data_IF_813418894388
#
_entry.id   IF_813418894388
#
_cell.length_a   1.000
_cell.length_b   1.000
_cell.length_c   1.000
_cell.angle_alpha   90.00
_cell.angle_beta   90.00
_cell.angle_gamma   90.00
#
_symmetry.space_group_name_H-M   'P 1'
#
loop_
_entity.id
_entity.type
_entity.pdbx_description
1 polymer ?
#
# COMPACT_ATOMS: atom_id res chain seq x y z
N UNK A 1 0.33 -8.61 -16.42
CA UNK A 1 0.74 -7.51 -15.35
C UNK A 1 -0.01 -6.42 -15.65
N UNK A 2 0.62 -4.89 -16.38
CA UNK A 2 -0.48 -3.63 -15.43
C UNK A 2 -1.80 -4.17 -15.37
N UNK A 3 -2.41 -4.72 -16.62
CA UNK A 3 -4.02 -4.80 -16.15
C UNK A 3 -4.87 -5.65 -15.08
N UNK A 4 -3.80 -6.72 -14.43
CA UNK A 4 -3.89 -7.82 -13.71
C UNK A 4 -4.13 -6.80 -12.57
N UNK A 5 -2.74 -5.96 -12.19
CA UNK A 5 -2.08 -4.93 -11.35
C UNK A 5 -3.87 -4.11 -11.14
N UNK A 6 -4.25 -3.58 -11.86
CA UNK A 6 -5.54 -2.80 -11.70
C UNK A 6 -6.59 -3.49 -11.44
N UNK A 7 -6.85 -4.75 -11.88
CA UNK A 7 -8.00 -5.79 -11.50
C UNK A 7 -7.78 -5.94 -9.88
N UNK A 8 -6.67 -6.57 -9.41
CA UNK A 8 -6.30 -6.50 -8.05
C UNK A 8 -6.64 -5.20 -7.12
N UNK A 9 -6.21 -3.89 -7.93
CA UNK A 9 -6.78 -3.14 -6.78
C UNK A 9 -8.03 -2.48 -6.65
N UNK A 10 -9.38 -2.63 -8.05
CA UNK A 10 -10.37 -2.68 -7.90
C UNK A 10 -11.13 -4.17 -7.09
N UNK A 11 -10.67 -4.61 -6.81
CA UNK A 11 -11.12 -6.37 -5.77
C UNK A 11 -10.60 -5.60 -4.34
N UNK A 12 -9.04 -5.46 -4.22
CA UNK A 12 -8.94 -4.57 -2.56
C UNK A 12 -10.24 -3.39 -2.19
N UNK A 13 -10.29 -1.93 -3.34
CA UNK A 13 -11.23 -1.45 -3.35
C UNK A 13 -12.73 -1.99 -2.47
N UNK A 14 -12.91 -2.72 -3.56
CA UNK A 14 -14.35 -3.94 -3.34
C UNK A 14 -14.46 -4.05 -1.61
N UNK A 15 -13.13 -5.07 -1.35
CA UNK A 15 -13.43 -5.30 0.04
C UNK A 15 -12.77 -4.54 0.88
N UNK A 16 -12.00 -3.40 0.79
CA UNK A 16 -12.06 -2.24 1.69
C UNK A 16 -13.46 -1.91 1.72
N UNK A 17 -14.28 -1.55 1.13
CA UNK A 17 -15.90 -1.02 0.85
C UNK A 17 -16.86 -2.03 1.82
N UNK A 18 -16.65 -2.84 1.21
CA UNK A 18 -17.47 -3.89 1.75
C UNK A 18 -16.72 -3.98 3.38
N UNK A 19 -15.53 -4.12 4.14
CA UNK A 19 -14.99 -3.76 5.44
C UNK A 19 -15.78 -2.67 6.32
N UNK A 20 -15.70 -1.63 5.69
CA UNK A 20 -16.35 0.02 6.27
C UNK A 20 -17.77 -0.37 6.33
N UNK A 21 -18.89 -1.02 5.52
CA UNK A 21 -19.93 -1.30 5.70
C UNK A 21 -20.46 -2.57 6.86
N UNK A 22 -19.22 -3.36 6.88
CA UNK A 22 -19.65 -4.54 8.20
C UNK A 22 -19.05 -3.65 9.56
N UNK A 23 -18.10 -2.76 9.34
CA UNK A 23 -17.94 -1.46 10.43
C UNK A 23 -19.05 -1.11 10.90
N UNK A 24 -19.74 -0.51 9.75
CA UNK A 24 -20.78 0.76 10.33
C UNK A 24 -22.01 -0.28 10.83
N UNK A 25 -22.37 -1.43 10.23
CA UNK A 25 -23.53 -2.38 10.69
C UNK A 25 -22.97 -2.92 12.21
N UNK A 26 -21.60 -3.18 12.50
CA UNK A 26 -21.33 -3.60 13.96
C UNK A 26 -21.32 -2.57 14.68
N UNK A 27 -20.75 -1.40 14.13
CA UNK A 27 -21.26 0.16 15.41
C UNK A 27 -22.86 0.08 15.60
N UNK A 28 -23.57 0.05 14.40
CA UNK A 28 -25.65 -0.11 14.85
C UNK A 28 -25.62 -1.08 15.56
N UNK A 29 -25.39 -2.46 15.52
CA UNK A 29 -25.38 -3.63 16.50
C UNK A 29 -25.06 -3.40 17.46
N UNK A 30 -23.62 -2.41 17.93
CA UNK A 30 -23.37 -2.51 19.57
C UNK A 30 -24.05 -0.95 19.74
N UNK A 31 -24.32 0.04 19.26
CA UNK A 31 -25.27 1.15 20.13
C UNK A 31 -26.79 0.26 20.52
N UNK A 32 -27.41 -1.03 19.56
CA UNK A 32 -28.52 -1.67 20.12
C UNK A 32 -28.41 -2.35 20.84
N UNK A 33 -27.03 -2.95 21.19
CA UNK A 33 -27.11 -4.07 22.37
C UNK A 33 -26.86 -3.10 23.86
N UNK A 34 -26.19 -1.53 24.05
CA UNK A 34 -25.99 -0.96 25.13
C UNK A 34 -27.25 -0.32 25.18
N UNK A 35 -28.21 0.31 24.49
CA UNK A 35 -29.49 0.41 24.15
C UNK A 35 -30.63 -0.45 25.21
N UNK A 36 -30.25 -1.88 25.58
CA UNK A 36 -31.22 -2.79 25.52
C UNK A 36 -31.35 -2.84 27.53
N UNK A 37 -30.44 -2.03 28.32
CA UNK A 37 -30.96 -1.69 29.42
C UNK A 37 -31.71 -1.23 29.95
N UNK A 38 -32.89 -0.41 29.20
CA UNK A 38 -33.54 0.40 29.05
C UNK A 38 -33.81 1.44 30.37
N UNK A 39 -34.77 2.05 30.71
CA UNK A 39 -34.80 3.05 32.20
C UNK A 39 -36.02 2.35 33.36
N UNK A 40 -34.84 1.59 34.37
CA UNK A 40 -35.85 0.78 34.85
C UNK A 40 -36.20 1.90 36.22
N UNK A 41 -35.92 3.05 35.73
CA UNK A 41 -36.78 3.99 36.90
C UNK A 41 -37.75 4.06 37.05
N UNK A 42 -38.96 4.08 35.69
CA UNK A 42 -40.04 4.56 35.74
C UNK A 42 -40.79 3.22 35.87
N UNK A 43 -40.73 2.06 35.98
CA UNK A 43 -41.20 1.01 36.75
C UNK A 43 -40.78 1.25 38.35
N UNK A 44 -39.71 1.61 39.11
CA UNK A 44 -39.44 1.91 40.07
C UNK A 44 -40.52 3.06 41.13
N UNK A 45 -40.39 3.84 40.19
CA UNK A 45 -41.32 5.18 40.23
C UNK A 45 -43.02 4.77 40.61
N UNK A 46 -43.48 4.00 39.75
CA UNK A 46 -44.54 3.18 39.67
C UNK A 46 -45.02 2.21 40.52
N UNK A 47 -44.02 1.37 41.02
CA UNK A 47 -43.83 0.53 42.46
C UNK A 47 -44.23 1.31 43.34
N UNK A 48 -43.12 2.63 43.27
CA UNK A 48 -43.08 3.21 44.64
C UNK A 48 -44.83 4.17 44.75
N UNK A 49 -45.46 4.27 43.89
CA UNK A 49 -46.65 4.95 43.29
C UNK A 49 -48.04 3.82 44.07
N UNK A 50 -47.60 2.69 43.98
CA UNK A 50 -48.45 1.39 44.40
C UNK A 50 -47.79 1.05 45.45
N UNK A 51 -47.37 1.00 46.21
CA UNK A 51 -46.66 1.05 47.73
C UNK A 51 -47.11 2.37 48.55
N UNK A 52 -47.24 3.15 48.06
CA UNK A 52 -47.82 4.34 48.68
C UNK A 52 -49.23 4.41 48.67
N UNK A 53 -50.11 4.13 47.61
CA UNK A 53 -51.50 4.16 47.32
C UNK A 53 -52.10 2.71 48.51
N UNK A 54 -51.51 0.98 48.22
CA UNK A 54 -51.58 0.44 49.23
C UNK A 54 -51.61 0.29 50.79
N UNK A 55 -50.85 1.46 51.19
CA UNK A 55 -50.26 1.94 52.32
C UNK A 55 -51.94 2.98 52.92
N UNK A 56 -51.71 3.57 51.83
CA UNK A 56 -53.24 4.65 52.41
C UNK A 56 -53.69 4.20 52.86
N UNK A 57 -54.61 2.84 52.18
CA UNK A 57 -56.08 2.40 51.92
C UNK A 57 -56.02 1.34 53.25
N UNK A 58 -55.10 0.72 53.32
CA UNK A 58 -54.62 -0.55 54.80
C UNK A 58 -54.52 0.82 56.20
N UNK A 59 -54.36 1.91 55.93
CA UNK A 59 -54.44 2.86 57.01
C UNK A 59 -55.97 3.38 56.87
N UNK A 60 -56.41 3.70 56.23
CA UNK A 60 -58.00 3.88 55.90
C UNK A 60 -59.03 2.84 56.55
N UNK A 61 -58.70 1.20 56.13
CA UNK A 61 -59.23 0.56 56.38
C UNK A 61 -60.03 -0.12 55.05
N UNK A 62 -59.65 0.82 53.56
CA UNK A 62 -60.32 0.20 52.51
C UNK A 62 -59.21 -0.26 51.78
N UNK A 63 -59.95 -1.08 50.42
CA UNK A 63 -59.31 -1.25 49.62
C UNK A 63 -58.80 -0.61 48.41
N UNK A 64 -57.20 -0.94 47.91
CA UNK A 64 -57.07 0.19 47.01
C UNK A 64 -57.33 -0.62 45.92
N UNK A 65 -57.60 0.49 45.15
CA UNK A 65 -57.81 0.51 43.49
C UNK A 65 -56.11 0.50 42.49
N UNK A 66 -55.23 -0.74 42.30
CA UNK A 66 -54.21 -0.41 41.65
C UNK A 66 -53.95 -1.26 40.46
N UNK A 67 -55.28 -1.37 39.76
CA UNK A 67 -55.39 -2.63 38.15
C UNK A 67 -55.02 -1.38 37.29
N UNK A 68 -54.79 -0.08 37.19
CA UNK A 68 -53.64 0.68 36.04
C UNK A 68 -52.78 0.67 36.29
N UNK A 69 -51.82 0.68 37.57
CA UNK A 69 -50.63 1.00 37.45
C UNK A 69 -50.26 -0.58 37.53
N UNK A 70 -50.59 -1.08 37.86
CA UNK A 70 -50.31 -2.95 37.59
C UNK A 70 -50.51 -3.28 36.30
N UNK A 71 -51.10 -2.69 35.21
CA UNK A 71 -51.25 -2.78 33.80
C UNK A 71 -49.98 -2.39 33.23
N UNK A 72 -49.57 -0.85 33.88
CA UNK A 72 -48.77 0.06 33.04
C UNK A 72 -47.32 -1.27 33.86
N UNK A 73 -47.34 -1.33 34.94
CA UNK A 73 -46.03 -1.60 34.98
C UNK A 73 -45.79 -3.11 34.39
N UNK A 74 -46.71 -4.29 34.24
CA UNK A 74 -46.84 -5.81 33.24
C UNK A 74 -46.17 -5.10 31.50
N UNK A 75 -46.61 -4.02 31.62
CA UNK A 75 -46.64 -3.46 29.75
C UNK A 75 -45.22 -2.80 29.67
N UNK A 76 -44.74 -2.53 30.94
CA UNK A 76 -43.56 -2.03 30.73
C UNK A 76 -42.52 -2.78 31.27
N UNK A 77 -42.07 -3.84 31.95
CA UNK A 77 -42.24 -4.90 32.04
C UNK A 77 -41.65 -5.36 30.68
N UNK A 78 -43.16 -5.68 30.10
CA UNK A 78 -42.60 -6.79 28.67
C UNK A 78 -41.92 -5.61 27.55
N UNK A 79 -42.04 -4.84 27.81
CA UNK A 79 -41.25 -3.59 26.75
C UNK A 79 -39.74 -3.79 27.10
N UNK A 80 -39.41 -4.22 28.47
CA UNK A 80 -38.01 -4.43 28.85
C UNK A 80 -37.46 -5.69 28.36
N UNK A 81 -38.10 -6.96 28.44
CA UNK A 81 -38.06 -7.99 28.30
C UNK A 81 -37.59 -8.06 26.45
N UNK A 82 -38.84 -7.49 26.46
CA UNK A 82 -38.36 -7.67 24.89
C UNK A 82 -37.16 -6.80 24.32
N UNK A 83 -36.69 -5.73 24.62
CA UNK A 83 -35.82 -4.61 24.63
C UNK A 83 -34.09 -5.51 25.00
N UNK A 84 -34.38 -6.29 25.94
CA UNK A 84 -33.55 -7.05 26.54
C UNK A 84 -32.59 -7.78 25.75
N UNK A 85 -33.98 -9.28 25.22
CA UNK A 85 -34.05 -9.91 23.93
C UNK A 85 -33.09 -9.53 22.77
N UNK A 86 -33.68 -8.07 22.46
CA UNK A 86 -33.50 -7.78 21.18
C UNK A 86 -32.09 -7.20 21.01
N UNK A 87 -31.47 -7.03 22.47
CA UNK A 87 -30.00 -6.14 23.04
C UNK A 87 -28.95 -7.61 22.54
N UNK A 88 -29.62 -8.73 23.46
CA UNK A 88 -28.86 -9.75 23.54
C UNK A 88 -28.67 -10.49 21.89
N UNK A 89 -29.81 -10.38 21.08
CA UNK A 89 -29.09 -10.82 20.24
C UNK A 89 -28.24 -9.56 19.23
N UNK A 90 -28.65 -8.12 18.80
CA UNK A 90 -27.54 -7.10 18.37
C UNK A 90 -25.97 -7.53 19.18
N UNK A 91 -26.03 -7.98 20.51
CA UNK A 91 -24.67 -8.72 20.75
C UNK A 91 -24.43 -9.42 20.67
N UNK A 92 -24.55 -10.62 19.72
CA UNK A 92 -24.49 -11.68 19.47
C UNK A 92 -24.34 -11.35 17.64
N UNK A 93 -25.13 -10.16 17.23
CA UNK A 93 -24.45 -9.49 15.71
C UNK A 93 -22.84 -8.82 15.76
N UNK A 94 -22.98 -8.31 16.50
CA UNK A 94 -21.57 -7.64 16.75
C UNK A 94 -20.58 -8.26 17.10
N UNK A 95 -20.39 -9.42 17.29
CA UNK A 95 -19.49 -10.50 17.75
C UNK A 95 -19.02 -11.14 16.08
N UNK A 96 -20.41 -11.33 15.28
CA UNK A 96 -20.19 -11.91 14.13
C UNK A 96 -20.04 -11.01 12.55
N UNK A 97 -20.17 -9.85 13.16
CA UNK A 97 -19.91 -8.75 12.41
C UNK A 97 -18.08 -8.38 12.80
N UNK A 98 -17.62 -8.79 13.89
CA UNK A 98 -16.20 -8.18 14.19
C UNK A 98 -15.30 -9.43 13.42
N UNK A 99 -15.39 -10.89 13.51
CA UNK A 99 -15.05 -11.72 12.80
C UNK A 99 -15.02 -12.34 11.33
N UNK A 100 -16.30 -11.14 10.76
CA UNK A 100 -16.39 -10.84 9.52
C UNK A 100 -15.54 -9.66 9.02
N UNK A 101 -15.39 -8.79 9.95
CA UNK A 101 -14.63 -7.11 9.58
C UNK A 101 -13.07 -7.97 9.14
N UNK A 102 -12.44 -8.90 10.67
CA UNK A 102 -11.30 -9.40 10.87
C UNK A 102 -10.82 -10.57 9.28
N UNK A 103 -12.26 -11.47 8.52
CA UNK A 103 -11.88 -11.93 7.40
C UNK A 103 -11.58 -11.30 6.37
N UNK A 104 -12.47 -10.33 6.16
CA UNK A 104 -12.43 -8.99 5.10
C UNK A 104 -10.48 -8.36 5.60
N UNK A 105 -10.23 -8.14 6.62
CA UNK A 105 -8.72 -7.77 6.01
C UNK A 105 -7.50 -8.82 5.72
N UNK A 106 -7.96 -10.16 6.04
CA UNK A 106 -6.71 -10.85 6.08
C UNK A 106 -6.70 -11.09 4.25
N UNK A 107 -8.22 -11.26 3.41
CA UNK A 107 -8.76 -11.69 2.41
C UNK A 107 -7.94 -9.93 1.34
N UNK A 108 -8.49 -9.25 1.67
CA UNK A 108 -7.72 -7.55 1.47
C UNK A 108 -5.67 -7.71 1.43
N UNK A 109 -5.30 -8.39 2.50
CA UNK A 109 -3.86 -8.23 2.81
C UNK A 109 -3.20 -9.29 1.70
N UNK A 110 -3.98 -10.65 1.49
CA UNK A 110 -3.55 -11.36 0.32
C UNK A 110 -3.61 -10.84 -0.72
N UNK A 111 -5.04 -10.13 -1.22
CA UNK A 111 -5.15 -9.45 -2.72
C UNK A 111 -3.90 -8.07 -2.80
N UNK A 112 -3.67 -7.34 -1.43
CA UNK A 112 -2.45 -6.57 -1.68
C UNK A 112 -0.75 -7.14 -1.95
N UNK A 113 -0.71 -8.06 -1.25
CA UNK A 113 0.27 -8.96 -1.54
C UNK A 113 0.94 -9.62 -2.78
N UNK A 114 -0.47 -9.88 -3.61
CA UNK A 114 -0.77 -10.68 -5.00
C UNK A 114 0.20 -9.01 -5.70
N UNK A 115 -0.72 -8.36 -5.23
CA UNK A 115 -1.07 -7.25 -6.36
C UNK A 115 0.69 -6.48 -6.06
N UNK A 116 1.33 -6.39 -4.89
CA UNK A 116 2.74 -6.10 -4.80
C UNK A 116 3.91 -7.22 -5.28
N UNK A 117 3.27 -8.50 -5.34
CA UNK A 117 4.18 -9.39 -6.07
C UNK A 117 4.21 -8.89 -7.83
N UNK A 118 3.10 -8.75 -8.51
CA UNK A 118 2.72 -8.50 -9.68
C UNK A 118 3.55 -6.94 -9.97
N UNK A 119 3.99 -6.15 -9.53
CA UNK A 119 4.28 -5.04 -9.58
C UNK A 119 5.95 -5.39 -9.72
N UNK A 120 6.35 -5.37 -8.21
CA UNK A 120 7.42 -6.17 -8.79
C UNK A 120 8.35 -6.64 -9.91
N UNK A 121 7.41 -7.95 -10.16
CA UNK A 121 7.84 -8.57 -11.52
C UNK A 121 7.68 -7.71 -12.62
N UNK A 122 6.45 -6.78 -12.83
CA UNK A 122 6.74 -5.54 -13.99
C UNK A 122 7.98 -4.92 -13.46
N UNK A 123 8.36 -4.31 -12.45
CA UNK A 123 9.49 -3.35 -12.87
C UNK A 123 10.92 -4.34 -12.50
N UNK A 124 10.96 -5.62 -11.90
CA UNK A 124 12.31 -6.48 -12.82
C UNK A 124 12.10 -6.44 -14.13
N UNK A 125 10.95 -6.79 -14.63
CA UNK A 125 10.97 -7.09 -16.60
C UNK A 125 11.34 -5.73 -16.67
N UNK A 126 11.10 -4.74 -16.81
CA UNK A 126 11.51 -3.47 -17.51
C UNK A 126 13.09 -3.02 -16.75
N UNK A 127 13.43 -3.24 -15.93
CA UNK A 127 14.79 -3.27 -15.64
C UNK A 127 15.54 -4.10 -16.33
N UNK A 128 15.72 -5.09 -16.32
CA UNK A 128 16.11 -5.62 -17.12
C UNK A 128 16.23 -5.59 -18.65
N UNK A 129 14.80 -5.02 -19.50
CA UNK A 129 14.95 -4.71 -20.53
C UNK A 129 15.73 -3.56 -21.11
N UNK A 130 15.41 -2.38 -19.62
CA UNK A 130 16.13 -1.15 -19.94
C UNK A 130 17.70 -1.53 -19.52
N UNK A 131 18.57 -1.95 -18.85
CA UNK A 131 19.34 -3.08 -18.45
C UNK A 131 20.44 -3.73 -19.84
N UNK A 132 19.47 -4.00 -21.14
CA UNK A 132 19.68 -4.78 -22.28
C UNK A 132 19.80 -4.04 -23.13
N UNK A 133 19.49 -2.99 -23.49
CA UNK A 133 19.34 -1.76 -24.34
C UNK A 133 20.73 -0.97 -23.53
N UNK A 134 20.88 -0.78 -22.44
CA UNK A 134 21.92 0.08 -21.90
C UNK A 134 23.30 -0.91 -22.23
N UNK A 135 23.59 -1.93 -22.39
CA UNK A 135 24.64 -2.77 -22.89
C UNK A 135 25.08 -2.84 -23.80
N UNK A 136 23.67 -2.90 -24.77
CA UNK A 136 23.85 -2.70 -26.08
C UNK A 136 24.30 -1.03 -26.71
N UNK A 137 23.82 -0.15 -26.26
CA UNK A 137 24.22 0.99 -26.34
C UNK A 137 25.71 1.31 -26.41
N UNK A 138 26.31 1.10 -25.01
CA UNK A 138 27.50 0.87 -24.74
C UNK A 138 28.46 0.09 -25.70
N UNK A 139 28.34 -1.28 -25.99
CA UNK A 139 29.12 -1.96 -26.65
C UNK A 139 28.83 -1.37 -28.18
N UNK A 140 27.92 -0.66 -28.91
CA UNK A 140 28.26 -0.21 -30.00
C UNK A 140 29.01 1.39 -29.57
N UNK A 141 28.46 2.30 -28.72
CA UNK A 141 29.66 3.13 -29.06
C UNK A 141 30.99 2.79 -28.47
N UNK A 142 31.57 1.45 -27.64
CA UNK A 142 32.77 1.55 -27.87
C UNK A 142 33.39 0.85 -29.56
N UNK A 143 32.08 0.21 -30.33
CA UNK A 143 32.61 0.03 -31.77
C UNK A 143 32.72 1.28 -32.45
N UNK A 144 32.28 2.04 -32.05
CA UNK A 144 32.70 2.95 -32.98
C UNK A 144 34.00 3.58 -32.18
N UNK A 145 34.12 4.04 -31.15
CA UNK A 145 35.63 4.38 -30.74
C UNK A 145 36.58 3.66 -31.18
N UNK A 146 36.43 2.43 -31.22
CA UNK A 146 37.72 1.41 -32.29
C UNK A 146 37.46 2.13 -33.58
N UNK A 147 36.98 2.44 -34.12
CA UNK A 147 36.77 2.76 -35.41
C UNK A 147 37.54 4.19 -35.58
N UNK A 148 37.01 4.60 -35.15
CA UNK A 148 37.88 6.21 -35.12
C UNK A 148 39.38 6.16 -34.89
N UNK A 149 39.80 5.03 -33.50
CA UNK A 149 41.21 5.22 -32.84
C UNK A 149 42.00 4.71 -33.87
N UNK A 150 41.22 3.32 -35.44
CA UNK A 150 41.74 2.93 -36.02
C UNK A 150 42.25 3.90 -37.49
N UNK A 151 41.17 4.68 -37.57
CA UNK A 151 41.03 5.43 -38.44
C UNK A 151 42.44 6.72 -38.14
N UNK A 152 42.20 7.20 -36.87
CA UNK A 152 42.95 8.00 -36.01
C UNK A 152 44.90 7.67 -36.51
N UNK A 153 44.89 6.49 -36.04
CA UNK A 153 46.33 5.48 -36.01
C UNK A 153 46.71 5.51 -37.69
N UNK A 154 45.52 5.70 -38.86
CA UNK A 154 46.01 5.42 -40.14
C UNK A 154 46.26 7.06 -40.61
N UNK A 155 45.35 7.88 -40.06
CA UNK A 155 45.77 8.97 -40.58
C UNK A 155 47.51 9.49 -39.94
N UNK A 156 48.09 8.91 -38.98
CA UNK A 156 49.67 8.87 -38.51
C UNK A 156 50.48 8.26 -39.00
N UNK A 157 49.86 7.26 -39.68
CA UNK A 157 50.63 6.38 -41.30
C UNK A 157 50.66 7.38 -42.29
N UNK A 158 49.90 8.09 -42.73
CA UNK A 158 49.94 9.10 -44.03
C UNK A 158 50.47 9.83 -43.71
N UNK A 159 51.26 10.35 -42.60
CA UNK A 159 51.69 12.19 -42.17
C UNK A 159 52.79 12.16 -43.28
N UNK A 160 52.56 13.25 -44.01
CA UNK A 160 54.11 14.03 -44.35
C UNK A 160 55.07 14.65 -43.06
N UNK A 161 55.90 14.99 -43.27
CA UNK A 161 57.14 15.44 -42.39
C UNK A 161 56.46 16.64 -41.75
N UNK A 162 55.78 17.64 -42.31
CA UNK A 162 55.61 18.92 -41.59
C UNK A 162 53.79 18.82 -41.45
N UNK A 163 53.17 18.08 -41.44
CA UNK A 163 51.87 17.88 -41.39
C UNK A 163 51.72 18.11 -39.83
N UNK A 164 50.40 18.72 -38.97
CA UNK A 164 50.61 18.35 -37.56
C UNK A 164 49.60 16.95 -37.73
N UNK A 165 50.61 16.98 -36.33
CA UNK A 165 50.03 15.38 -35.86
C UNK A 165 48.77 15.03 -35.80
N UNK A 166 48.11 13.67 -36.22
CA UNK A 166 46.50 14.49 -35.67
C UNK A 166 46.55 14.03 -34.48
N UNK A 167 45.28 14.01 -34.21
CA UNK A 167 44.66 14.61 -32.35
C UNK A 167 44.37 12.98 -32.09
N UNK A 168 45.27 12.36 -31.82
CA UNK A 168 45.49 11.16 -31.68
C UNK A 168 44.75 10.91 -29.96
N UNK A 169 44.72 11.79 -29.51
CA UNK A 169 44.13 12.34 -28.01
C UNK A 169 42.85 11.86 -27.81
N UNK A 170 42.13 12.47 -29.20
CA UNK A 170 40.73 12.61 -28.91
C UNK A 170 39.66 11.46 -28.01
N UNK A 171 40.34 10.01 -29.34
CA UNK A 171 39.56 8.48 -28.68
C UNK A 171 39.80 8.51 -27.63
N UNK A 172 41.50 8.39 -27.10
CA UNK A 172 41.82 8.49 -25.75
C UNK A 172 41.19 9.50 -24.32
N UNK A 173 40.77 10.65 -24.75
CA UNK A 173 40.57 11.24 -24.06
C UNK A 173 38.86 11.54 -24.03
N UNK A 174 38.21 10.92 -24.76
CA UNK A 174 36.58 10.30 -25.22
C UNK A 174 36.55 9.08 -24.35
N UNK A 175 37.77 8.31 -24.39
CA UNK A 175 37.58 7.01 -23.53
C UNK A 175 37.58 7.26 -21.95
N UNK A 176 39.17 8.46 -21.86
CA UNK A 176 38.89 8.76 -19.81
C UNK A 176 37.63 9.66 -19.66
N UNK A 177 36.97 10.33 -20.28
CA UNK A 177 36.14 11.04 -20.21
C UNK A 177 34.98 10.87 -19.71
N UNK A 178 34.40 9.02 -20.50
CA UNK A 178 33.48 8.16 -20.36
C UNK A 178 33.80 7.15 -18.65
N UNK A 179 35.35 7.01 -18.69
CA UNK A 179 35.64 6.44 -17.73
C UNK A 179 35.45 7.11 -16.31
N UNK A 180 35.91 8.37 -16.00
CA UNK A 180 35.71 9.56 -15.17
C UNK A 180 34.17 9.83 -14.85
N UNK A 181 33.46 10.12 -15.56
CA UNK A 181 31.94 10.16 -15.16
C UNK A 181 31.22 8.66 -15.04
N UNK A 182 31.83 7.69 -14.62
CA UNK A 182 31.61 6.30 -13.90
C UNK A 182 30.52 5.48 -15.23
N UNK A 183 30.69 6.15 -16.27
CA UNK A 183 30.25 4.49 -17.78
C UNK A 183 31.21 2.98 -17.39
N UNK A 184 29.99 2.48 -16.75
CA UNK A 184 30.51 0.97 -16.53
C UNK A 184 30.44 0.19 -17.82
N UNK A 185 31.78 -0.43 -18.10
CA UNK A 185 31.72 -1.32 -19.63
C UNK A 185 31.31 -2.45 -18.98
N UNK A 186 30.65 -3.39 -20.49
CA UNK A 186 30.39 -4.98 -19.97
C UNK A 186 31.73 -5.65 -20.12
N UNK A 187 31.53 -6.76 -19.63
CA UNK A 187 32.43 -7.84 -20.14
C UNK A 187 33.57 -7.85 -21.36
N UNK A 188 34.65 -8.15 -21.12
CA UNK A 188 35.13 -8.45 -22.85
C UNK A 188 35.32 -7.25 -23.17
N UNK A 189 35.21 -6.03 -23.22
CA UNK A 189 35.69 -4.76 -23.88
C UNK A 189 37.37 -4.09 -23.64
N UNK A 190 37.71 -4.56 -22.48
CA UNK A 190 38.95 -4.48 -21.65
C UNK A 190 39.40 -6.28 -21.54
N UNK A 191 40.77 -6.41 -21.47
CA UNK A 191 41.39 -7.35 -20.71
C UNK A 191 41.14 -7.64 -19.20
N UNK A 192 40.41 -8.35 -18.48
CA UNK A 192 40.00 -7.86 -17.55
C UNK A 192 41.14 -7.57 -16.08
N UNK A 193 41.41 -6.48 -15.77
CA UNK A 193 42.29 -5.48 -14.76
C UNK A 193 42.24 -6.27 -13.85
N UNK A 194 40.88 -6.91 -13.37
CA UNK A 194 40.80 -6.78 -12.11
C UNK A 194 39.75 -8.45 -11.51
N UNK A 195 40.70 -9.61 -11.81
CA UNK A 195 39.53 -10.79 -12.03
C UNK A 195 38.77 -11.00 -10.63
N UNK A 196 38.57 -10.50 -9.26
CA UNK A 196 37.78 -10.55 -8.33
C UNK A 196 36.65 -9.84 -8.23
N UNK A 197 36.19 -9.18 -9.40
CA UNK A 197 34.96 -8.75 -9.36
C UNK A 197 33.55 -9.23 -10.24
N UNK A 198 32.76 -10.68 -9.67
CA UNK A 198 31.94 -10.72 -10.14
C UNK A 198 30.47 -10.31 -10.27
N UNK A 199 30.75 -8.82 -11.27
CA UNK A 199 29.42 -8.15 -11.58
C UNK A 199 29.85 -8.22 -13.46
N UNK A 200 28.56 -8.21 -13.87
CA UNK A 200 28.59 -7.81 -15.29
C UNK A 200 28.38 -7.01 -16.22
N UNK A 201 29.44 -5.70 -14.62
CA UNK A 201 29.92 -4.43 -15.55
C UNK A 201 30.41 -4.00 -14.61
N UNK A 202 31.93 -3.31 -14.97
CA UNK A 202 32.54 -3.28 -14.22
C UNK A 202 32.26 -1.92 -13.89
N UNK A 203 32.06 -1.24 -12.61
CA UNK A 203 31.99 -0.42 -12.12
C UNK A 203 33.15 0.71 -11.73
N UNK A 204 33.71 1.72 -12.19
CA UNK A 204 34.75 2.12 -12.00
C UNK A 204 34.56 3.59 -11.01
N UNK A 205 34.82 2.81 -10.08
CA UNK A 205 34.94 4.14 -8.83
C UNK A 205 33.50 4.70 -8.26
N UNK A 206 33.07 5.19 -7.11
CA UNK A 206 32.79 6.21 -6.44
C UNK A 206 31.40 6.99 -6.85
N UNK A 207 30.13 6.34 -7.50
CA UNK A 207 29.11 7.26 -7.61
C UNK A 207 28.89 8.58 -6.38
N UNK A 208 29.52 9.91 -7.08
CA UNK A 208 29.72 10.83 -6.59
C UNK A 208 28.75 11.17 -5.73
N UNK A 209 28.82 10.91 -4.57
CA UNK A 209 27.68 10.93 -3.16
C UNK A 209 27.07 12.54 -2.76
N UNK A 210 27.66 13.20 -4.06
CA UNK A 210 27.27 15.00 -3.85
C UNK A 210 26.15 15.39 -4.75
N UNK A 211 26.07 14.47 -5.75
CA UNK A 211 24.82 15.37 -7.06
C UNK A 211 23.48 13.95 -7.08
N UNK A 212 22.79 12.89 -6.17
CA UNK A 212 22.45 12.23 -6.17
C UNK A 212 20.50 13.22 -6.18
N UNK A 213 20.68 14.32 -6.05
CA UNK A 213 19.33 15.11 -6.18
C UNK A 213 18.65 14.86 -7.32
N UNK A 214 19.89 15.61 -8.53
CA UNK A 214 18.61 15.80 -9.76
C UNK A 214 19.02 14.76 -10.85
N UNK A 215 19.59 13.55 -10.71
CA UNK A 215 19.21 12.31 -11.77
C UNK A 215 18.32 11.82 -11.87
N UNK A 216 17.59 11.82 -12.76
CA UNK A 216 16.20 11.35 -13.29
C UNK A 216 15.03 11.60 -12.35
N UNK A 217 15.14 12.79 -11.59
CA UNK A 217 13.92 13.14 -10.64
C UNK A 217 12.57 12.86 -11.46
N UNK A 218 12.56 13.30 -12.71
CA UNK A 218 10.98 13.38 -13.50
C UNK A 218 11.01 11.99 -13.65
N UNK A 219 12.06 10.73 -14.18
CA UNK A 219 11.90 9.39 -14.43
C UNK A 219 11.13 9.37 -13.00
N UNK A 220 12.00 9.08 -12.03
CA UNK A 220 11.18 8.82 -10.77
C UNK A 220 10.02 9.36 -10.14
N UNK A 221 9.57 10.67 -10.59
CA UNK A 221 8.44 11.09 -10.07
C UNK A 221 7.18 10.45 -11.40
N UNK A 222 7.37 10.27 -12.48
CA UNK A 222 6.50 9.36 -12.98
C UNK A 222 6.36 7.96 -12.92
N UNK A 223 7.38 7.28 -12.75
CA UNK A 223 7.15 5.84 -11.54
C UNK A 223 6.50 6.18 -10.53
N UNK A 224 6.21 7.16 -9.84
CA UNK A 224 6.28 7.01 -8.82
C UNK A 224 4.10 7.63 -8.37
N UNK A 225 3.82 8.44 -9.74
CA UNK A 225 2.68 8.58 -10.51
C UNK A 225 2.17 7.10 -10.68
N UNK A 226 2.86 6.68 -11.31
CA UNK A 226 2.09 5.59 -12.22
C UNK A 226 1.79 4.20 -10.96
N UNK A 227 2.80 4.00 -9.76
CA UNK A 227 2.43 3.07 -8.68
C UNK A 227 1.45 3.96 -8.03
N UNK A 228 1.09 5.05 -7.68
CA UNK A 228 0.03 5.34 -7.35
C UNK A 228 -1.11 5.29 -8.04
N UNK A 229 -1.19 5.47 -9.34
CA UNK A 229 -2.42 4.74 -10.29
C UNK A 229 -2.24 3.46 -9.70
N UNK A 230 -1.27 2.51 -9.25
CA UNK A 230 -2.02 1.25 -9.39
C UNK A 230 -2.17 1.27 -7.44
N UNK A 231 -2.25 2.26 -7.14
CA UNK A 231 -2.94 1.97 -5.56
C UNK A 231 -1.83 1.82 -4.71
N UNK A 232 -0.30 2.51 -4.98
CA UNK A 232 0.65 2.51 -3.90
C UNK A 232 0.80 3.92 -3.26
N UNK A 233 1.03 3.75 -2.15
CA UNK A 233 1.00 5.29 -1.42
C UNK A 233 2.58 5.20 -1.43
#
# INVERSE_FOLDING_TARGET
MEREILKLKKSINAKHDEFLQVQSDRERAQQVAEAGGGDTGAIAELQRQRAEMLGKAYLAGETADTEQIDREIEKLEAQLREARKTAEGAAAAVELLQDKANGLLREESVLRQRQAALARDLMQTRYDETKARYVEKVYGLISELQKLYALERGLEYFRGPNEPKPPLKLTEQLLIGLRARGLCLPPGIEPIRYPDTAWDVHCPYVIDHDHHGEFAEKEIEALSQELRGYGFE
#
